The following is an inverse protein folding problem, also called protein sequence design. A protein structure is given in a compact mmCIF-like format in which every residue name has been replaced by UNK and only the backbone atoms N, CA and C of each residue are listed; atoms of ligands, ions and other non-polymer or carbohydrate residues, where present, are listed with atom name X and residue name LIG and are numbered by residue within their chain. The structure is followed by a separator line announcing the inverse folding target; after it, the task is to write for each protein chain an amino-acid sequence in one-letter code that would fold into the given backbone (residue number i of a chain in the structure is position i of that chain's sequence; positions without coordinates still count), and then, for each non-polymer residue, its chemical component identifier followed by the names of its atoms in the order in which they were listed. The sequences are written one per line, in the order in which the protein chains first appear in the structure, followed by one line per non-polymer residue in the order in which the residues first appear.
data_IF_706393794993
#
_entry.id   IF_706393794993
#
_cell.length_a   1.000
_cell.length_b   1.000
_cell.length_c   1.000
_cell.angle_alpha   90.00
_cell.angle_beta   90.00
_cell.angle_gamma   90.00
#
_symmetry.space_group_name_H-M   'P 1'
#
loop_
_entity.id
_entity.type
_entity.pdbx_description
1 polymer ?
#
# COMPACT_ATOMS: atom_id res chain seq x y z
N UNK A 1 38.94 -25.78 -25.74
CA UNK A 1 39.16 -24.74 -26.96
C UNK A 1 38.63 -23.73 -26.89
N UNK A 2 39.58 -22.55 -26.31
CA UNK A 2 38.36 -21.45 -26.42
C UNK A 2 38.35 -20.62 -27.64
N UNK A 3 37.33 -20.07 -27.15
CA UNK A 3 36.68 -19.06 -28.32
C UNK A 3 36.59 -17.94 -27.52
N UNK A 4 37.54 -17.03 -27.59
CA UNK A 4 37.32 -15.42 -27.17
C UNK A 4 36.44 -15.03 -27.88
N UNK A 5 35.05 -13.70 -27.32
CA UNK A 5 34.81 -12.75 -27.88
C UNK A 5 35.56 -11.51 -28.16
N UNK A 6 35.63 -11.02 -28.92
CA UNK A 6 36.42 -9.32 -28.82
C UNK A 6 35.32 -8.59 -28.99
N UNK A 7 34.95 -7.33 -27.74
CA UNK A 7 34.34 -6.23 -28.21
C UNK A 7 34.33 -5.25 -29.40
N UNK A 8 33.17 -5.13 -30.05
CA UNK A 8 32.89 -4.10 -31.18
C UNK A 8 32.76 -2.71 -30.47
N UNK A 9 33.85 -2.22 -30.55
CA UNK A 9 33.40 -0.09 -30.30
C UNK A 9 33.20 0.06 -31.51
N UNK A 10 31.38 0.67 -31.67
CA UNK A 10 30.68 1.21 -32.10
C UNK A 10 31.12 2.98 -31.67
N UNK A 11 32.22 3.83 -32.59
CA UNK A 11 32.47 5.09 -32.56
C UNK A 11 31.07 5.56 -33.28
N UNK A 12 30.47 6.46 -32.61
CA UNK A 12 29.14 7.46 -33.25
C UNK A 12 29.72 8.71 -33.33
N UNK A 13 29.84 9.16 -34.30
CA UNK A 13 30.39 10.43 -35.29
C UNK A 13 29.36 11.27 -34.67
N UNK A 14 29.42 12.22 -33.88
CA UNK A 14 28.65 13.76 -33.66
C UNK A 14 29.09 14.67 -34.89
N UNK A 15 27.77 14.68 -35.72
CA UNK A 15 27.68 15.74 -36.83
C UNK A 15 27.14 16.69 -35.96
N UNK A 16 28.01 17.73 -35.89
CA UNK A 16 27.13 19.21 -35.50
C UNK A 16 26.93 20.25 -36.64
N UNK A 17 25.94 20.14 -37.27
CA UNK A 17 25.43 20.84 -37.98
C UNK A 17 24.61 22.10 -37.22
N UNK A 18 25.77 23.32 -37.56
CA UNK A 18 25.06 24.66 -37.05
C UNK A 18 24.10 25.53 -38.12
N UNK A 19 23.32 25.58 -37.69
CA UNK A 19 21.97 26.06 -38.80
C UNK A 19 21.08 27.40 -37.88
N UNK A 20 21.70 28.82 -37.32
CA UNK A 20 20.91 29.81 -38.51
C UNK A 20 19.98 30.17 -37.84
N UNK A 21 20.09 31.38 -37.42
CA UNK A 21 19.03 31.94 -36.60
C UNK A 21 18.35 32.40 -37.52
N UNK A 22 16.51 32.32 -36.37
CA UNK A 22 15.61 32.61 -36.93
C UNK A 22 14.92 33.58 -35.63
N UNK A 23 14.78 34.80 -35.98
CA UNK A 23 14.13 35.74 -35.48
C UNK A 23 12.81 35.38 -34.69
N UNK A 24 13.24 35.29 -32.67
CA UNK A 24 12.15 35.17 -32.08
C UNK A 24 10.77 36.55 -32.21
N UNK A 25 9.48 35.51 -32.49
CA UNK A 25 8.22 36.65 -31.76
C UNK A 25 8.46 36.98 -30.57
N UNK A 26 8.40 38.27 -30.39
CA UNK A 26 7.97 38.76 -29.03
C UNK A 26 7.24 38.07 -28.25
N UNK A 27 7.46 37.69 -27.38
CA UNK A 27 6.70 36.78 -26.35
C UNK A 27 5.62 37.70 -25.67
N UNK A 28 3.98 37.60 -26.53
CA UNK A 28 3.59 37.94 -25.85
C UNK A 28 3.33 37.61 -24.37
N UNK A 29 3.65 38.79 -22.72
CA UNK A 29 3.80 37.65 -21.46
C UNK A 29 2.65 37.43 -21.43
N UNK A 30 2.26 36.38 -20.86
CA UNK A 30 1.30 35.09 -20.77
C UNK A 30 0.40 35.72 -19.42
N UNK A 31 -0.88 36.30 -19.64
CA UNK A 31 -0.96 36.70 -18.65
C UNK A 31 -0.81 36.40 -17.50
N UNK A 32 -0.73 37.21 -16.01
CA UNK A 32 -0.61 36.12 -14.93
C UNK A 32 -1.96 35.31 -14.65
N UNK A 33 -1.86 34.47 -13.80
CA UNK A 33 -2.81 33.54 -13.49
C UNK A 33 -3.88 34.61 -12.90
N UNK A 34 -5.43 34.13 -13.79
CA UNK A 34 -6.90 34.81 -12.83
C UNK A 34 -6.42 34.12 -11.48
N UNK A 35 -6.45 34.67 -10.17
CA UNK A 35 -7.12 34.70 -8.55
C UNK A 35 -8.71 33.94 -8.81
N UNK A 36 -8.79 32.99 -8.81
CA UNK A 36 -10.41 32.41 -8.91
C UNK A 36 -10.90 31.87 -7.33
N UNK A 37 -9.94 32.62 -6.29
CA UNK A 37 -10.22 32.16 -4.90
C UNK A 37 -10.05 30.71 -4.42
N UNK A 38 -8.88 30.20 -5.47
CA UNK A 38 -8.67 28.66 -5.08
C UNK A 38 -7.18 28.80 -3.71
N UNK A 39 -6.96 28.02 -3.09
CA UNK A 39 -6.79 27.60 -2.08
C UNK A 39 -4.83 27.44 -2.67
N UNK A 40 -3.50 28.06 -2.77
CA UNK A 40 -2.88 27.96 -3.42
C UNK A 40 -1.65 28.20 -2.28
N UNK A 41 -0.31 27.97 -1.98
CA UNK A 41 0.90 28.05 -1.70
C UNK A 41 0.92 27.80 -0.15
N UNK A 42 1.17 28.93 0.32
CA UNK A 42 2.06 28.05 1.87
C UNK A 42 1.08 28.54 3.09
N UNK A 43 0.72 27.66 4.03
CA UNK A 43 0.07 28.10 5.13
C UNK A 43 0.94 27.97 6.25
N UNK A 44 1.24 28.97 6.95
CA UNK A 44 2.26 29.56 8.05
C UNK A 44 1.61 29.65 8.80
N UNK A 45 0.21 29.82 9.47
CA UNK A 45 -0.41 30.21 10.70
C UNK A 45 -1.26 29.26 10.43
N UNK A 46 -2.55 28.88 11.75
CA UNK A 46 -3.18 28.25 12.13
C UNK A 46 -4.40 28.60 10.87
N UNK A 47 -5.44 28.01 10.32
CA UNK A 47 -6.26 28.01 9.71
C UNK A 47 -7.70 27.01 10.02
N UNK A 48 -8.48 27.51 9.47
CA UNK A 48 -9.69 25.87 9.65
C UNK A 48 -10.52 26.10 7.89
N UNK A 49 -10.23 25.19 7.35
CA UNK A 49 -10.70 24.95 5.92
C UNK A 49 -12.32 24.60 6.25
N UNK A 50 -13.37 25.45 5.74
CA UNK A 50 -14.58 25.25 5.70
C UNK A 50 -15.19 24.39 4.24
N UNK A 51 -16.75 24.13 4.69
CA UNK A 51 -17.05 23.71 3.54
C UNK A 51 -17.27 24.58 2.16
N UNK A 52 -17.10 24.52 0.84
CA UNK A 52 -16.94 24.77 -0.29
C UNK A 52 -15.29 25.36 -0.56
N UNK A 53 -14.59 25.46 0.52
CA UNK A 53 -13.39 25.48 0.30
C UNK A 53 -12.58 24.76 -1.01
N UNK A 54 -12.11 25.73 -2.12
CA UNK A 54 -11.49 24.97 -3.17
C UNK A 54 -9.80 24.70 -3.34
N UNK A 55 -9.25 23.50 -3.21
CA UNK A 55 -7.98 23.81 -3.41
C UNK A 55 -7.30 23.96 -5.00
N UNK A 56 -6.74 24.43 -4.99
CA UNK A 56 -5.91 25.02 -6.08
C UNK A 56 -4.80 24.50 -7.04
N UNK A 57 -4.09 23.73 -6.08
CA UNK A 57 -2.75 23.59 -6.55
C UNK A 57 -2.02 22.98 -5.44
N UNK A 58 -0.46 23.25 -5.46
CA UNK A 58 0.37 22.99 -4.13
C UNK A 58 -0.19 24.05 -3.34
N UNK A 59 -0.37 23.35 -1.94
CA UNK A 59 -0.42 23.88 -0.63
C UNK A 59 0.10 23.34 0.20
N UNK A 60 1.12 24.08 0.92
CA UNK A 60 2.40 24.08 2.17
C UNK A 60 2.04 24.05 3.28
N UNK A 61 1.79 23.17 4.48
CA UNK A 61 1.23 23.65 5.88
C UNK A 61 2.76 23.53 5.76
N UNK A 62 2.77 24.53 6.59
CA UNK A 62 4.64 25.23 7.00
C UNK A 62 4.74 24.16 8.63
N UNK A 63 6.01 24.15 8.91
CA UNK A 63 6.54 23.92 10.54
C UNK A 63 5.35 24.82 11.34
N UNK A 64 4.89 24.13 12.42
CA UNK A 64 4.44 24.92 13.50
C UNK A 64 3.26 25.39 12.88
N UNK A 65 2.42 25.36 11.84
CA UNK A 65 1.26 25.82 11.60
C UNK A 65 0.06 24.92 11.40
N UNK A 66 -1.22 24.56 11.48
CA UNK A 66 -2.87 23.45 12.00
C UNK A 66 -3.17 24.14 11.08
N UNK A 67 -3.38 23.20 10.08
CA UNK A 67 -4.91 23.27 9.37
C UNK A 67 -5.82 22.10 9.41
N UNK A 68 -6.91 22.76 10.31
CA UNK A 68 -8.09 22.56 10.31
C UNK A 68 -9.22 22.36 9.35
N UNK A 69 -9.91 20.95 9.19
CA UNK A 69 -11.07 20.78 8.70
C UNK A 69 -12.30 21.00 9.41
N UNK A 70 -12.82 21.41 9.02
CA UNK A 70 -14.39 21.92 9.98
C UNK A 70 -15.02 19.92 9.61
N UNK A 71 -15.58 19.76 10.73
CA UNK A 71 -16.76 19.05 10.70
C UNK A 71 -17.79 18.77 9.57
N UNK A 72 -17.83 17.96 8.47
CA UNK A 72 -18.65 17.82 7.63
C UNK A 72 -18.34 18.85 6.04
N UNK A 73 -17.48 19.52 6.54
CA UNK A 73 -17.02 20.06 5.35
C UNK A 73 -17.11 19.04 3.65
N UNK A 74 -17.53 19.78 2.82
CA UNK A 74 -17.38 19.51 1.53
C UNK A 74 -16.25 20.19 0.94
N UNK A 75 -14.50 19.63 0.30
CA UNK A 75 -13.76 20.50 -0.30
C UNK A 75 -13.76 20.33 -1.47
N UNK A 76 -13.43 20.66 -2.35
CA UNK A 76 -12.96 20.40 -3.88
C UNK A 76 -11.91 21.07 -4.26
N UNK A 77 -11.23 19.98 -5.28
CA UNK A 77 -9.77 20.78 -5.67
C UNK A 77 -10.30 20.72 -7.21
N UNK A 78 -9.01 21.50 -7.65
CA UNK A 78 -8.48 21.60 -9.35
C UNK A 78 -7.50 20.31 -9.46
N UNK A 79 -7.91 20.03 -10.75
CA UNK A 79 -6.31 19.02 -11.29
C UNK A 79 -5.34 19.25 -11.21
N UNK A 80 -4.26 18.13 -10.18
CA UNK A 80 -2.92 18.06 -9.85
C UNK A 80 -2.88 19.05 -8.52
N UNK A 81 -3.90 19.35 -8.01
CA UNK A 81 -4.03 19.76 -6.30
C UNK A 81 -3.40 18.86 -5.13
N UNK A 82 -2.27 19.37 -4.31
CA UNK A 82 -1.60 18.42 -3.43
C UNK A 82 -1.52 19.60 -2.25
N UNK A 83 -1.52 18.41 -0.94
CA UNK A 83 -1.47 18.88 0.19
C UNK A 83 -0.24 18.42 0.82
N UNK A 84 1.03 18.96 1.36
CA UNK A 84 2.44 19.18 1.66
C UNK A 84 2.20 19.37 3.03
N UNK A 85 2.44 18.16 3.86
CA UNK A 85 2.45 18.89 5.63
C UNK A 85 3.99 18.60 6.07
N UNK A 86 4.20 20.13 6.42
CA UNK A 86 5.48 19.95 7.22
C UNK A 86 4.88 20.31 8.47
N UNK A 87 3.70 21.15 8.50
CA UNK A 87 3.21 21.36 9.74
C UNK A 87 2.03 19.86 10.06
N UNK A 88 0.82 20.61 10.77
CA UNK A 88 0.01 19.39 11.51
C UNK A 88 -1.57 19.69 10.57
N UNK A 89 -2.32 18.48 9.62
CA UNK A 89 -3.00 18.59 9.10
C UNK A 89 -4.58 18.11 10.08
N UNK A 90 -5.85 18.60 10.85
CA UNK A 90 -6.47 17.90 11.56
C UNK A 90 -7.82 18.30 10.93
N UNK A 91 -8.45 16.91 11.74
CA UNK A 91 -9.97 16.21 11.25
C UNK A 91 -10.20 15.45 12.50
N UNK A 92 -11.39 16.66 13.26
CA UNK A 92 -11.94 15.38 13.80
C UNK A 92 -13.22 15.59 13.54
N UNK A 93 -14.10 14.93 12.72
CA UNK A 93 -15.63 14.47 12.07
C UNK A 93 -15.77 13.23 11.98
N UNK A 94 -15.65 12.13 12.94
CA UNK A 94 -16.21 11.07 13.08
C UNK A 94 -17.56 10.51 12.67
N UNK A 95 -18.03 11.88 13.74
CA UNK A 95 -19.79 11.30 13.19
C UNK A 95 -20.30 12.24 11.87
N UNK A 96 -19.52 12.97 11.79
CA UNK A 96 -19.84 13.89 10.37
C UNK A 96 -18.98 14.17 9.26
N UNK A 97 -18.81 12.88 8.54
CA UNK A 97 -17.32 12.65 7.65
C UNK A 97 -16.85 14.59 6.87
N UNK A 98 -15.76 14.98 6.92
CA UNK A 98 -15.52 16.07 5.92
C UNK A 98 -15.22 15.10 4.76
N UNK A 99 -15.02 16.03 3.61
CA UNK A 99 -14.46 14.94 2.32
C UNK A 99 -13.90 15.95 1.35
N UNK A 100 -12.81 15.49 0.58
CA UNK A 100 -12.14 15.97 -0.39
C UNK A 100 -12.18 15.25 -1.28
N UNK A 101 -12.80 15.84 -2.56
CA UNK A 101 -13.54 14.94 -3.56
C UNK A 101 -13.00 15.77 -4.62
N UNK A 102 -12.03 14.83 -5.73
CA UNK A 102 -11.49 15.29 -6.95
C UNK A 102 -11.03 14.42 -8.25
N UNK A 103 -11.34 14.44 -9.62
CA UNK A 103 -11.45 13.66 -10.01
C UNK A 103 -9.60 13.13 -10.95
N UNK A 104 -8.67 13.86 -10.58
CA UNK A 104 -7.09 14.11 -10.74
C UNK A 104 -6.30 15.10 -10.02
N UNK A 105 -6.13 14.52 -8.55
CA UNK A 105 -5.38 15.46 -7.26
C UNK A 105 -4.40 14.49 -7.15
N UNK A 106 -3.23 15.08 -6.34
CA UNK A 106 -2.19 13.72 -5.95
C UNK A 106 -2.39 13.70 -4.33
N UNK A 107 -3.37 14.01 -3.96
CA UNK A 107 -3.70 13.75 -2.64
C UNK A 107 -2.90 14.50 -1.37
N UNK A 108 -2.30 13.77 -0.38
CA UNK A 108 -1.87 14.37 0.85
C UNK A 108 -0.49 13.64 1.12
N UNK A 109 0.44 14.51 0.95
CA UNK A 109 1.95 13.83 1.24
C UNK A 109 2.28 14.56 2.87
N UNK A 110 2.83 13.72 3.26
CA UNK A 110 3.90 14.26 5.01
C UNK A 110 4.95 14.10 4.87
N UNK A 111 5.59 15.46 4.92
CA UNK A 111 6.97 15.82 4.93
C UNK A 111 7.57 14.85 6.32
N UNK A 112 8.68 15.44 6.28
CA UNK A 112 9.43 15.55 7.84
C UNK A 112 9.19 16.02 8.76
N UNK A 113 8.53 15.64 10.04
CA UNK A 113 7.89 16.10 11.20
C UNK A 113 6.33 16.52 11.04
N UNK A 114 6.14 16.21 9.81
CA UNK A 114 4.75 16.49 9.44
C UNK A 114 3.25 15.51 10.43
N UNK A 115 2.56 16.11 10.84
CA UNK A 115 1.15 15.52 11.48
C UNK A 115 0.09 15.40 10.78
N UNK A 116 -0.41 13.98 10.75
CA UNK A 116 -1.93 13.56 10.50
C UNK A 116 -2.59 12.91 11.58
N UNK A 117 -3.31 13.81 11.97
CA UNK A 117 -4.61 13.71 12.81
C UNK A 117 -5.78 13.75 12.42
N UNK A 118 -5.92 12.83 11.45
CA UNK A 118 -7.35 12.74 11.05
C UNK A 118 -8.61 11.54 11.93
N UNK A 119 -9.74 12.22 11.89
CA UNK A 119 -10.97 11.50 12.74
C UNK A 119 -12.27 11.79 11.84
N UNK A 120 -12.35 10.90 10.86
CA UNK A 120 -13.60 11.18 10.04
C UNK A 120 -13.22 12.07 8.80
N UNK A 121 -11.78 11.73 7.82
CA UNK A 121 -11.79 12.51 6.45
C UNK A 121 -12.13 11.37 5.64
N UNK A 122 -12.95 11.88 4.47
CA UNK A 122 -13.35 10.84 3.06
C UNK A 122 -11.99 11.55 2.26
N UNK A 123 -11.46 10.63 1.72
CA UNK A 123 -10.86 10.98 0.03
C UNK A 123 -11.41 10.43 -1.03
N UNK A 124 -11.58 10.82 -1.52
CA UNK A 124 -11.73 10.28 -2.88
C UNK A 124 -10.44 10.33 -4.20
N UNK A 125 -10.28 9.80 -4.91
CA UNK A 125 -9.83 9.87 -6.40
C UNK A 125 -7.87 9.78 -6.26
N UNK A 126 -7.62 9.91 -4.33
CA UNK A 126 -6.28 9.87 -4.20
C UNK A 126 -6.42 9.45 -2.26
N UNK A 127 -5.00 9.55 -1.97
CA UNK A 127 -4.60 8.61 -0.73
C UNK A 127 -3.75 9.77 -0.08
N UNK A 128 -3.15 9.17 0.96
CA UNK A 128 -1.90 9.59 1.71
C UNK A 128 -0.28 8.82 1.20
N UNK A 129 0.10 9.95 1.57
CA UNK A 129 1.77 9.26 1.36
C UNK A 129 2.41 9.70 2.48
N UNK A 130 3.30 8.99 3.12
CA UNK A 130 4.41 9.25 4.45
C UNK A 130 5.96 9.48 3.46
N UNK A 131 6.46 10.61 3.41
CA UNK A 131 8.01 11.11 3.50
C UNK A 131 8.98 10.53 4.78
N UNK A 132 10.04 10.22 4.51
CA UNK A 132 11.09 9.63 5.78
C UNK A 132 10.86 10.79 6.78
N UNK A 133 10.76 9.73 8.48
CA UNK A 133 10.64 10.70 9.04
C UNK A 133 9.76 11.95 9.74
N UNK A 134 8.60 11.25 8.95
CA UNK A 134 7.19 12.09 9.43
C UNK A 134 6.85 12.51 10.53
N UNK A 135 6.21 13.18 11.21
CA UNK A 135 5.63 13.53 12.89
C UNK A 135 4.50 12.16 12.77
N UNK A 136 4.20 12.18 13.82
CA UNK A 136 2.29 11.43 14.09
C UNK A 136 1.52 11.47 12.98
N UNK A 137 1.55 10.13 12.15
CA UNK A 137 0.87 9.87 11.48
C UNK A 137 -0.66 8.41 11.27
N UNK A 138 -1.81 9.29 12.23
CA UNK A 138 -2.89 8.23 12.19
C UNK A 138 -4.17 8.82 11.61
N UNK A 139 -4.59 7.94 10.63
CA UNK A 139 -6.34 8.10 10.05
C UNK A 139 -6.93 7.40 10.72
N UNK A 140 -8.36 7.57 11.10
CA UNK A 140 -9.60 6.58 11.81
C UNK A 140 -10.84 7.22 11.21
N UNK A 141 -11.83 6.66 11.05
CA UNK A 141 -12.86 6.06 10.63
C UNK A 141 -12.99 6.65 9.36
N UNK A 142 -12.29 6.52 8.71
CA UNK A 142 -12.05 7.65 7.27
C UNK A 142 -12.37 6.35 6.36
N UNK A 143 -12.77 7.39 5.18
CA UNK A 143 -12.63 6.56 3.40
C UNK A 143 -11.77 7.00 2.34
N UNK A 144 -11.30 6.08 1.91
CA UNK A 144 -9.94 6.13 0.63
C UNK A 144 -10.96 5.66 -0.50
N UNK A 145 -11.29 6.04 -1.50
CA UNK A 145 -12.18 5.60 -2.31
C UNK A 145 -11.49 6.54 -3.93
N UNK A 146 -11.91 4.89 -4.87
CA UNK A 146 -11.54 5.42 -6.14
C UNK A 146 -10.05 5.68 -5.84
N UNK A 147 -8.83 5.41 -5.19
CA UNK A 147 -7.41 6.45 -5.32
C UNK A 147 -6.21 4.97 -5.96
N UNK A 148 -6.17 5.48 -6.72
CA UNK A 148 -4.87 4.20 -7.23
C UNK A 148 -3.53 4.37 -6.43
N UNK A 149 -3.06 5.03 -5.82
CA UNK A 149 -2.63 4.46 -3.99
C UNK A 149 -2.86 5.09 -3.43
N UNK A 150 -4.43 4.35 -2.22
CA UNK A 150 -4.83 4.75 -1.21
C UNK A 150 -3.94 4.92 -0.19
N UNK A 151 -2.54 4.26 -0.19
CA UNK A 151 -1.80 4.77 0.60
C UNK A 151 -0.78 4.11 0.18
N UNK A 152 0.44 5.28 0.89
CA UNK A 152 2.19 5.25 0.80
C UNK A 152 3.02 5.04 1.85
N UNK A 153 3.50 4.12 2.61
CA UNK A 153 4.38 4.49 3.36
C UNK A 153 5.73 4.54 3.30
N UNK A 154 6.58 5.89 3.15
CA UNK A 154 7.86 5.91 2.97
C UNK A 154 8.78 5.10 3.95
N UNK A 155 9.98 4.54 3.39
CA UNK A 155 11.00 4.61 3.93
C UNK A 155 11.44 5.45 5.31
N UNK A 156 11.63 4.57 6.42
CA UNK A 156 11.83 5.29 7.72
C UNK A 156 10.59 6.16 8.50
N UNK A 157 9.28 5.78 7.95
CA UNK A 157 8.33 6.25 8.44
C UNK A 157 7.00 5.64 9.07
N UNK A 158 5.88 6.28 9.48
CA UNK A 158 5.00 5.57 10.21
C UNK A 158 3.56 5.59 9.72
N UNK A 159 2.53 4.73 9.23
CA UNK A 159 1.16 5.28 9.09
C UNK A 159 0.41 4.28 9.90
N UNK A 160 -0.50 5.22 10.76
CA UNK A 160 -1.29 4.11 11.83
C UNK A 160 -3.15 4.33 10.67
N UNK A 161 -3.31 3.15 10.31
CA UNK A 161 -4.99 3.37 10.20
C UNK A 161 -5.98 2.35 11.14
N UNK A 162 -6.56 2.93 11.66
CA UNK A 162 -7.76 2.42 12.12
C UNK A 162 -9.33 2.71 11.95
N UNK A 163 -10.41 1.95 11.55
CA UNK A 163 -11.81 1.68 11.00
C UNK A 163 -11.62 2.58 9.63
N UNK A 164 -10.38 2.18 8.89
CA UNK A 164 -10.48 2.72 7.07
C UNK A 164 -10.87 1.63 6.25
N UNK A 165 -11.85 2.77 5.21
CA UNK A 165 -12.38 1.96 4.29
C UNK A 165 -11.20 2.08 2.94
N UNK A 166 -11.34 1.74 2.48
CA UNK A 166 -10.14 1.82 1.13
C UNK A 166 -10.63 0.63 0.06
N UNK A 167 -10.83 1.75 -1.25
CA UNK A 167 -10.70 0.80 -2.53
C UNK A 167 -9.87 1.29 -3.33
N UNK A 168 -9.48 1.00 -4.46
CA UNK A 168 -8.64 0.95 -5.88
C UNK A 168 -9.75 1.22 -7.00
N UNK A 169 -9.62 1.66 -7.66
CA UNK A 169 -10.38 1.82 -9.13
C UNK A 169 -10.44 0.66 -9.74
N UNK A 170 -11.79 0.48 -10.38
CA UNK A 170 -11.87 -0.71 -10.96
C UNK A 170 -10.84 -1.11 -12.18
N UNK A 171 -10.47 -0.16 -12.95
CA UNK A 171 -9.80 0.10 -14.12
C UNK A 171 -8.92 1.43 -13.64
N UNK A 172 -7.59 0.90 -14.17
CA UNK A 172 -6.72 1.78 -14.19
C UNK A 172 -6.10 1.92 -15.72
N UNK A 173 -4.90 2.93 -16.13
CA UNK A 173 -4.81 3.32 -17.13
C UNK A 173 -3.97 2.04 -17.89
N UNK A 174 -3.61 2.22 -19.23
CA UNK A 174 -2.64 0.70 -19.50
C UNK A 174 -1.18 0.76 -18.91
N UNK A 175 -0.86 1.98 -18.37
CA UNK A 175 0.82 2.31 -17.97
C UNK A 175 0.44 2.48 -16.79
N UNK A 176 -0.47 2.61 -16.04
CA UNK A 176 -1.16 2.97 -14.02
C UNK A 176 -1.05 1.80 -13.66
N UNK A 177 -0.26 1.40 -12.59
CA UNK A 177 -0.62 0.69 -11.39
C UNK A 177 -1.26 1.11 -10.12
N UNK A 178 -2.22 0.08 -9.88
CA UNK A 178 -2.59 0.59 -8.54
C UNK A 178 -2.42 -0.16 -7.19
N UNK A 179 -1.91 0.05 -6.45
CA UNK A 179 -1.49 -0.73 -5.01
C UNK A 179 -1.18 0.18 -3.94
N UNK A 180 -1.48 -0.45 -2.58
CA UNK A 180 -1.02 0.39 -1.45
C UNK A 180 0.54 0.05 -1.38
N UNK A 181 1.21 0.84 -1.03
CA UNK A 181 2.78 0.60 -0.87
C UNK A 181 3.20 0.92 0.62
N UNK A 182 4.12 0.22 0.95
CA UNK A 182 4.84 -0.12 2.31
C UNK A 182 6.22 -0.15 1.97
N UNK A 183 6.96 1.56 2.31
CA UNK A 183 8.36 1.17 2.58
C UNK A 183 9.13 1.66 4.06
N UNK A 184 8.19 1.88 4.82
CA UNK A 184 8.31 2.07 6.38
C UNK A 184 7.67 0.90 7.09
N UNK A 185 7.06 1.65 8.05
CA UNK A 185 6.02 1.19 9.27
C UNK A 185 4.40 1.19 8.88
N UNK A 186 3.50 0.25 8.50
CA UNK A 186 2.33 0.44 8.76
C UNK A 186 1.50 -0.53 9.84
N UNK A 187 0.71 0.21 10.57
CA UNK A 187 -0.24 -0.50 11.32
C UNK A 187 -1.26 -0.11 10.99
N UNK A 188 -1.71 -1.34 10.87
CA UNK A 188 -3.34 -1.44 10.63
C UNK A 188 -4.46 -2.15 11.35
N UNK A 189 -5.57 -1.39 11.69
CA UNK A 189 -6.71 -2.48 12.75
C UNK A 189 -8.34 -1.52 12.21
N UNK A 190 -9.40 -3.25 11.83
CA UNK A 190 -10.22 -2.81 11.30
C UNK A 190 -9.93 -2.27 9.47
N UNK A 191 -9.17 -2.42 8.85
CA UNK A 191 -8.95 -2.19 7.54
C UNK A 191 -9.94 -3.04 6.61
N UNK A 192 -10.95 -2.52 6.10
CA UNK A 192 -11.47 -2.96 4.75
C UNK A 192 -11.26 -2.15 3.77
N UNK A 193 -10.43 -2.94 3.07
CA UNK A 193 -9.44 -2.93 1.82
C UNK A 193 -10.22 -3.89 0.34
N UNK A 194 -10.75 -3.02 -0.58
CA UNK A 194 -10.93 -3.44 -1.96
C UNK A 194 -10.41 -3.36 -2.83
N UNK A 195 -9.29 -4.45 -2.64
CA UNK A 195 -7.77 -4.42 -3.60
C UNK A 195 -9.15 -3.97 -5.62
N UNK A 196 -9.91 -4.38 -5.96
CA UNK A 196 -10.68 -4.91 -7.15
C UNK A 196 -9.68 -5.89 -7.98
N UNK A 197 -9.30 -5.69 -9.65
CA UNK A 197 -8.75 -5.56 -9.77
C UNK A 197 -7.52 -5.98 -9.84
N UNK A 198 -7.15 -5.63 -8.84
CA UNK A 198 -5.55 -4.62 -8.55
C UNK A 198 -4.76 -5.84 -7.82
N UNK A 199 -3.25 -5.16 -7.37
CA UNK A 199 -2.89 -5.43 -6.30
C UNK A 199 -3.24 -4.58 -4.91
N UNK A 200 -2.69 -5.49 -3.97
CA UNK A 200 -3.35 -5.05 -2.60
C UNK A 200 -2.30 -4.21 -1.26
N UNK A 201 -1.90 -4.59 -0.87
CA UNK A 201 -1.06 -4.08 0.38
C UNK A 201 0.40 -4.51 -0.36
N UNK A 202 1.40 -3.69 -0.48
CA UNK A 202 2.70 -4.51 -0.94
C UNK A 202 4.03 -3.85 -0.10
N UNK A 203 4.19 -4.81 0.39
CA UNK A 203 5.80 -4.19 1.34
C UNK A 203 7.01 -4.67 0.47
N UNK A 204 7.60 -3.46 0.84
CA UNK A 204 8.87 -3.51 -0.38
C UNK A 204 10.36 -2.79 0.48
N UNK A 205 11.52 -3.54 0.24
CA UNK A 205 12.84 -2.78 0.88
C UNK A 205 13.14 -3.24 2.55
N UNK A 206 14.14 -2.99 2.78
CA UNK A 206 14.96 -3.31 4.59
C UNK A 206 13.83 -2.80 5.69
N UNK A 207 13.44 -1.46 5.30
CA UNK A 207 13.26 -0.96 6.25
C UNK A 207 11.36 -1.16 6.10
N UNK A 208 10.72 -1.87 5.38
CA UNK A 208 9.33 -2.02 5.49
C UNK A 208 8.61 -3.53 6.65
N UNK A 209 7.64 -2.80 7.01
CA UNK A 209 7.18 -3.73 8.02
C UNK A 209 5.56 -3.36 7.98
N UNK A 210 4.72 -4.83 8.69
CA UNK A 210 3.38 -4.38 8.70
C UNK A 210 2.91 -4.85 9.49
N UNK A 211 1.82 -4.35 10.46
CA UNK A 211 1.01 -5.23 11.26
C UNK A 211 -0.46 -4.80 11.22
N UNK A 212 -1.23 -5.88 10.64
CA UNK A 212 -2.77 -5.78 9.88
C UNK A 212 -3.06 -6.64 10.72
N UNK A 213 -4.64 -6.12 11.74
CA UNK A 213 -5.06 -6.84 12.65
C UNK A 213 -6.65 -6.12 12.17
N UNK A 214 -7.79 -7.65 13.10
CA UNK A 214 -9.10 -7.61 12.85
C UNK A 214 -9.83 -6.73 10.96
N UNK A 215 -8.78 -7.06 10.33
CA UNK A 215 -9.23 -6.20 8.65
C UNK A 215 -10.10 -7.50 7.92
N UNK A 216 -10.51 -7.08 6.84
CA UNK A 216 -11.01 -7.65 5.56
C UNK A 216 -10.24 -7.20 4.52
N UNK A 217 -9.95 -8.17 3.76
CA UNK A 217 -8.61 -7.76 2.52
C UNK A 217 -9.52 -8.60 1.36
N UNK A 218 -10.40 -7.62 0.24
CA UNK A 218 -10.89 -8.09 -1.12
C UNK A 218 -10.28 -7.81 -2.32
N UNK A 219 -10.51 -8.95 -3.06
CA UNK A 219 -10.44 -8.51 -4.23
C UNK A 219 -10.98 -9.01 -5.09
N UNK A 220 -11.35 -8.37 -6.64
CA UNK A 220 -12.32 -9.00 -7.56
C UNK A 220 -11.67 -9.76 -8.88
N UNK A 221 -11.07 -11.17 -8.91
CA UNK A 221 -10.07 -11.51 -10.09
C UNK A 221 -8.95 -10.54 -9.81
N UNK A 222 -8.09 -10.16 -8.34
CA UNK A 222 -7.39 -9.34 -8.50
C UNK A 222 -6.04 -10.07 -8.19
N UNK A 223 -4.53 -9.16 -7.94
CA UNK A 223 -3.80 -10.02 -8.21
C UNK A 223 -3.64 -10.53 -6.34
N UNK A 224 -2.43 -9.95 -5.80
CA UNK A 224 -2.06 -10.48 -4.38
C UNK A 224 -2.48 -9.44 -3.52
N UNK A 225 -3.51 -9.50 -2.15
CA UNK A 225 -3.88 -9.27 -1.18
C UNK A 225 -2.97 -8.28 -0.32
N UNK A 226 -1.68 -9.04 0.35
CA UNK A 226 -1.03 -8.66 0.91
C UNK A 226 0.29 -9.34 0.08
N UNK A 227 1.47 -8.50 -0.37
CA UNK A 227 2.46 -8.96 -0.65
C UNK A 227 3.75 -8.65 -0.33
N UNK A 228 5.09 -9.42 -0.38
CA UNK A 228 6.27 -9.02 0.40
C UNK A 228 7.19 -8.69 -1.15
N UNK A 229 7.67 -7.97 -1.35
CA UNK A 229 9.16 -7.70 -2.10
C UNK A 229 10.45 -7.67 -2.11
N UNK A 230 11.23 -8.24 -2.32
CA UNK A 230 12.84 -7.71 -1.76
C UNK A 230 13.05 -7.08 -2.87
N UNK A 231 14.48 -5.75 -2.73
CA UNK A 231 14.59 -4.22 -3.47
C UNK A 231 15.92 -4.85 -3.72
N UNK A 232 16.41 -5.68 -5.29
CA UNK A 232 17.93 -6.06 -5.05
C UNK A 232 17.95 -7.03 -6.38
N UNK A 233 19.38 -7.49 -6.53
CA UNK A 233 19.62 -8.20 -7.88
C UNK A 233 19.21 -9.62 -6.73
N UNK A 234 19.56 -9.95 -5.29
CA UNK A 234 19.43 -11.22 -4.10
C UNK A 234 18.56 -10.94 -3.43
N UNK A 235 18.35 -11.89 -2.94
CA UNK A 235 17.20 -11.59 -1.74
C UNK A 235 17.81 -11.33 -0.74
N UNK A 236 18.73 -11.03 -0.36
CA UNK A 236 19.36 -10.32 1.01
C UNK A 236 19.73 -8.95 0.63
N UNK A 237 19.17 -8.52 -0.27
CA UNK A 237 19.38 -7.08 -0.67
C UNK A 237 17.94 -6.63 -0.64
N UNK A 238 17.59 -5.63 0.16
CA UNK A 238 16.50 -5.01 0.31
C UNK A 238 15.22 -5.98 0.69
N UNK A 239 15.03 -7.24 1.50
CA UNK A 239 14.18 -7.50 2.04
C UNK A 239 13.11 -7.35 3.16
N UNK A 240 12.02 -6.93 3.04
CA UNK A 240 11.01 -6.52 3.91
C UNK A 240 11.49 -7.48 5.36
N UNK A 241 11.38 -6.72 6.31
CA UNK A 241 11.78 -6.86 7.79
C UNK A 241 10.69 -8.05 8.26
N UNK A 242 9.52 -7.31 8.37
CA UNK A 242 8.20 -8.38 8.64
C UNK A 242 6.83 -8.08 8.51
N UNK A 243 6.08 -9.08 8.32
CA UNK A 243 4.63 -9.16 8.20
C UNK A 243 4.25 -9.97 9.04
N UNK A 244 3.77 -9.03 10.07
CA UNK A 244 2.56 -9.72 11.18
C UNK A 244 0.81 -9.57 10.31
N UNK A 245 -0.22 -10.29 10.31
CA UNK A 245 -1.42 -10.73 10.16
C UNK A 245 -2.33 -11.38 10.91
N UNK A 246 -3.20 -10.74 12.06
CA UNK A 246 -4.11 -11.44 12.55
C UNK A 246 -5.44 -11.25 13.02
N UNK A 247 -6.30 -12.07 12.44
CA UNK A 247 -7.64 -11.94 13.04
C UNK A 247 -8.49 -11.66 11.30
N UNK A 248 -7.89 -11.50 10.57
CA UNK A 248 -8.08 -11.01 9.24
C UNK A 248 -8.50 -11.93 8.61
N UNK A 249 -9.47 -11.80 7.61
CA UNK A 249 -10.14 -12.33 6.18
C UNK A 249 -9.73 -11.99 4.77
N UNK A 250 -9.50 -12.75 3.89
CA UNK A 250 -8.94 -12.92 2.60
C UNK A 250 -9.96 -13.18 1.69
N UNK A 251 -10.03 -13.05 0.67
CA UNK A 251 -10.77 -13.03 -0.19
C UNK A 251 -11.01 -12.85 -1.93
N UNK A 252 -11.63 -13.19 -2.89
CA UNK A 252 -11.55 -13.08 -4.31
C UNK A 252 -10.32 -12.43 -5.26
N UNK A 253 -9.05 -13.30 -4.97
CA UNK A 253 -7.96 -12.64 -5.77
C UNK A 253 -7.23 -14.25 -5.84
N UNK A 254 -5.96 -13.61 -6.86
CA UNK A 254 -5.34 -14.21 -6.86
C UNK A 254 -4.23 -15.21 -5.93
N UNK A 255 -3.44 -14.41 -5.10
CA UNK A 255 -3.21 -14.54 -3.73
C UNK A 255 -3.63 -13.91 -2.43
N UNK A 256 -4.09 -14.69 -1.43
CA UNK A 256 -4.34 -14.02 -0.23
C UNK A 256 -3.14 -13.24 0.05
N UNK A 257 -1.83 -13.62 0.96
CA UNK A 257 -0.51 -13.35 1.15
C UNK A 257 0.07 -14.03 -0.12
N UNK A 258 0.97 -13.14 -0.25
CA UNK A 258 2.46 -13.48 -1.34
C UNK A 258 3.88 -13.06 -0.94
N UNK A 259 4.03 -13.91 0.09
CA UNK A 259 5.84 -13.63 0.39
C UNK A 259 6.90 -13.92 -0.48
N UNK A 260 7.59 -12.92 -0.81
CA UNK A 260 9.15 -12.86 -2.00
C UNK A 260 9.95 -12.04 -1.00
N UNK A 261 10.74 -12.56 -0.18
CA UNK A 261 11.82 -12.61 0.19
C UNK A 261 11.55 -11.75 1.69
N UNK A 262 10.60 -11.82 2.66
CA UNK A 262 9.96 -11.65 3.96
C UNK A 262 11.38 -12.07 4.90
N UNK A 263 11.73 -11.22 6.17
CA UNK A 263 12.58 -11.72 6.66
C UNK A 263 11.81 -12.73 7.90
N UNK A 264 10.90 -12.30 8.49
CA UNK A 264 9.93 -12.89 9.23
C UNK A 264 8.43 -12.71 8.72
N UNK A 265 7.39 -13.80 8.94
CA UNK A 265 6.17 -13.27 8.44
C UNK A 265 5.25 -14.12 9.58
N UNK A 266 4.07 -13.93 10.25
CA UNK A 266 3.50 -14.58 11.20
C UNK A 266 1.91 -14.01 10.89
N UNK A 267 1.22 -15.36 10.71
CA UNK A 267 -0.05 -15.54 10.24
C UNK A 267 -0.86 -16.16 11.66
N UNK A 268 -1.69 -15.32 12.36
CA UNK A 268 -2.36 -15.80 13.56
C UNK A 268 -4.10 -16.01 13.39
N UNK A 269 -4.83 -16.47 13.94
CA UNK A 269 -5.90 -16.33 13.81
C UNK A 269 -6.85 -15.74 11.94
N UNK A 270 -6.17 -16.13 10.88
CA UNK A 270 -6.36 -15.89 9.54
C UNK A 270 -7.43 -16.41 9.19
N UNK A 271 -8.17 -16.19 8.50
CA UNK A 271 -8.91 -16.81 7.25
C UNK A 271 -8.82 -16.66 5.60
N UNK A 272 -8.41 -17.26 5.50
CA UNK A 272 -8.34 -17.65 3.83
C UNK A 272 -9.63 -17.73 3.08
N UNK A 273 -10.02 -17.42 2.13
CA UNK A 273 -11.62 -18.26 1.73
C UNK A 273 -11.28 -19.02 0.34
N UNK A 274 -12.00 -19.80 -0.16
CA UNK A 274 -11.81 -20.52 -1.12
C UNK A 274 -12.27 -20.18 -2.65
N UNK A 275 -12.51 -18.61 -2.59
CA UNK A 275 -12.58 -18.05 -3.89
C UNK A 275 -10.92 -17.20 -3.91
N UNK A 276 -10.26 -17.23 -3.24
CA UNK A 276 -8.75 -17.29 -4.05
C UNK A 276 -8.06 -18.03 -4.13
N UNK A 277 -7.17 -17.70 -5.56
CA UNK A 277 -6.64 -18.93 -6.45
C UNK A 277 -5.59 -19.81 -5.44
N UNK A 278 -4.81 -18.76 -4.54
CA UNK A 278 -3.59 -19.30 -3.62
C UNK A 278 -4.06 -18.68 -2.22
N UNK A 279 -3.95 -19.72 -1.36
CA UNK A 279 -4.32 -19.36 0.42
C UNK A 279 -2.70 -18.76 0.62
N UNK A 280 -1.82 -18.99 0.20
CA UNK A 280 -0.59 -17.98 0.95
C UNK A 280 0.20 -18.30 -0.01
N UNK A 281 1.49 -17.95 -1.11
CA UNK A 281 2.14 -18.46 -1.54
C UNK A 281 3.67 -17.55 -1.28
N UNK A 282 4.33 -18.96 -0.88
CA UNK A 282 5.64 -18.22 0.05
C UNK A 282 7.22 -18.70 -0.77
N UNK A 283 7.72 -17.42 -1.33
CA UNK A 283 9.03 -17.66 -1.86
C UNK A 283 9.90 -16.99 -1.58
N UNK A 284 11.32 -17.63 -1.02
CA UNK A 284 13.04 -17.24 -0.67
C UNK A 284 11.88 -16.45 0.97
N UNK A 285 11.34 -16.54 1.33
CA UNK A 285 10.81 -16.08 2.86
C UNK A 285 12.33 -16.32 3.69
N UNK A 286 12.42 -16.01 4.95
CA UNK A 286 13.37 -16.84 6.09
C UNK A 286 12.47 -17.67 7.07
N UNK A 287 11.89 -16.90 8.10
CA UNK A 287 10.58 -17.25 8.77
C UNK A 287 9.34 -17.05 8.44
N UNK A 288 8.19 -18.29 8.53
CA UNK A 288 7.02 -17.98 8.37
C UNK A 288 6.35 -18.61 9.28
N UNK A 289 5.62 -18.83 10.49
CA UNK A 289 4.68 -18.97 11.23
C UNK A 289 3.25 -18.46 11.39
N UNK A 290 2.45 -19.65 10.92
CA UNK A 290 1.19 -19.87 10.59
C UNK A 290 0.06 -20.39 11.91
N UNK A 291 -0.54 -20.36 12.71
CA UNK A 291 -1.04 -20.51 13.82
C UNK A 291 -2.69 -20.34 13.89
N UNK A 292 -3.42 -21.51 14.17
CA UNK A 292 -4.92 -21.17 14.86
C UNK A 292 -5.82 -20.63 13.56
N UNK A 293 -5.05 -20.79 12.28
CA UNK A 293 -5.71 -19.97 10.87
C UNK A 293 -6.51 -21.05 10.18
N UNK A 294 -7.46 -20.96 8.91
CA UNK A 294 -8.68 -21.21 7.96
C UNK A 294 -7.62 -21.00 7.03
N UNK A 295 -6.94 -22.10 6.10
CA UNK A 295 -6.61 -21.84 4.83
C UNK A 295 -7.22 -22.55 3.95
N UNK A 296 -8.03 -21.65 3.20
CA UNK A 296 -8.84 -22.14 1.81
C UNK A 296 -7.82 -21.47 0.25
N UNK A 297 -8.42 -22.29 -0.71
CA UNK A 297 -8.31 -21.78 -2.10
C UNK A 297 -8.32 -22.83 -2.94
N UNK A 298 -8.84 -22.05 -3.91
CA UNK A 298 -8.98 -22.91 -5.36
C UNK A 298 -8.42 -23.89 -5.80
N UNK A 299 -7.38 -23.56 -5.71
CA UNK A 299 -5.84 -24.28 -6.55
C UNK A 299 -4.66 -24.93 -5.37
N UNK A 300 -4.51 -23.87 -4.66
CA UNK A 300 -3.62 -23.76 -3.44
C UNK A 300 -4.18 -22.95 -2.43
N UNK A 301 -4.33 -24.24 -0.92
CA UNK A 301 -4.04 -23.43 0.00
C UNK A 301 -2.71 -23.03 1.00
N UNK A 302 -1.74 -23.51 0.47
CA UNK A 302 -0.53 -23.19 0.93
C UNK A 302 0.52 -23.50 -0.43
N UNK A 303 1.18 -22.51 -1.41
CA UNK A 303 2.22 -22.81 -2.33
C UNK A 303 3.65 -22.28 -1.90
N UNK A 304 4.25 -23.34 -1.85
CA UNK A 304 5.61 -23.41 -1.56
C UNK A 304 6.49 -23.10 -3.02
N UNK A 305 7.62 -22.31 -2.95
CA UNK A 305 7.88 -21.91 -4.35
C UNK A 305 9.36 -21.56 -3.84
N UNK A 306 10.60 -22.35 -3.85
CA UNK A 306 12.08 -21.82 -3.28
C UNK A 306 12.45 -21.52 -2.50
N UNK A 307 13.61 -21.85 -1.39
CA UNK A 307 13.91 -22.03 -0.21
C UNK A 307 13.27 -21.26 0.83
N UNK A 308 11.90 -21.29 1.25
CA UNK A 308 11.39 -20.75 2.68
C UNK A 308 12.85 -21.55 4.08
N UNK A 309 13.08 -21.12 4.38
CA UNK A 309 14.46 -21.14 5.79
C UNK A 309 13.67 -21.82 6.68
N UNK A 310 12.64 -21.64 7.19
CA UNK A 310 11.86 -22.35 8.38
C UNK A 310 10.26 -22.09 7.82
N UNK A 311 9.54 -22.93 7.94
CA UNK A 311 8.03 -22.99 8.34
C UNK A 311 7.40 -23.98 9.75
N UNK A 312 7.13 -23.21 10.19
CA UNK A 312 6.20 -23.52 11.43
C UNK A 312 4.51 -23.30 11.35
N UNK A 313 3.59 -24.70 11.31
CA UNK A 313 2.15 -24.36 11.38
C UNK A 313 1.38 -24.82 12.75
N UNK A 314 0.93 -24.50 12.85
CA UNK A 314 0.37 -24.45 14.33
C UNK A 314 -1.63 -24.58 14.53
N UNK A 315 -1.89 -25.76 14.43
CA UNK A 315 -3.42 -25.78 15.04
C UNK A 315 -4.06 -25.29 13.28
N UNK A 316 -3.87 -25.92 12.33
CA UNK A 316 -4.32 -24.90 10.68
C UNK A 316 -5.30 -25.81 10.97
N UNK A 317 -6.38 -25.26 9.67
CA UNK A 317 -7.31 -25.79 9.74
C UNK A 317 -7.11 -26.04 7.84
N UNK A 318 -6.84 -26.84 7.45
CA UNK A 318 -7.77 -26.68 5.79
C UNK A 318 -8.42 -27.81 4.44
N UNK A 319 -9.25 -27.73 3.84
CA UNK A 319 -10.34 -28.49 3.33
C UNK A 319 -9.42 -29.90 3.08
N UNK A 320 -9.72 -30.80 3.81
CA UNK A 320 -9.25 -32.36 3.34
C UNK A 320 -9.41 -32.63 1.46
N UNK A 321 -8.56 -31.97 1.27
CA UNK A 321 -8.49 -32.11 -0.58
C UNK A 321 -7.03 -32.12 -0.56
N UNK A 322 -6.71 -33.47 -0.55
CA UNK A 322 -4.56 -33.26 -0.70
C UNK A 322 -4.07 -32.99 -2.35
N UNK A 323 -5.15 -32.53 -2.91
CA UNK A 323 -4.93 -32.05 -4.60
C UNK A 323 -4.77 -30.49 -4.47
N UNK A 324 -5.10 -29.72 -3.25
CA UNK A 324 -4.82 -28.67 -3.27
C UNK A 324 -3.29 -28.45 -2.03
N UNK A 325 -2.81 -28.99 -1.76
CA UNK A 325 -1.36 -28.90 -1.22
C UNK A 325 -0.70 -28.83 -2.54
N UNK A 326 0.09 -27.46 -2.76
CA UNK A 326 0.91 -27.65 -3.61
C UNK A 326 2.48 -27.46 -3.45
N UNK A 327 3.29 -28.37 -3.06
CA UNK A 327 4.27 -28.05 -2.39
C UNK A 327 5.62 -28.20 -3.91
N UNK A 328 6.32 -27.36 -4.45
CA UNK A 328 7.03 -28.08 -5.79
C UNK A 328 8.64 -28.13 -4.91
N UNK A 329 8.61 -29.75 -4.92
CA UNK A 329 9.81 -30.26 -3.95
C UNK A 329 10.96 -30.56 -4.83
N UNK A 330 11.45 -28.97 -5.16
CA UNK A 330 12.61 -28.52 -5.95
C UNK A 330 13.88 -28.69 -4.64
N UNK A 331 13.30 -28.42 -3.70
CA UNK A 331 14.25 -28.33 -2.13
C UNK A 331 14.09 -29.19 -1.01
N UNK A 332 14.67 -29.90 -0.89
CA UNK A 332 14.90 -31.05 0.21
C UNK A 332 14.89 -30.91 1.46
N UNK A 333 15.30 -29.08 1.53
CA UNK A 333 15.49 -28.41 3.27
C UNK A 333 14.50 -28.14 4.09
N UNK A 334 13.32 -28.25 3.39
CA UNK A 334 11.62 -27.53 4.25
C UNK A 334 11.92 -28.89 5.25
N UNK A 335 12.23 -27.66 6.79
CA UNK A 335 11.69 -28.22 7.74
C UNK A 335 10.39 -28.25 7.88
N UNK A 336 9.37 -28.58 8.14
CA UNK A 336 7.77 -28.69 8.32
C UNK A 336 8.14 -28.20 10.04
N UNK A 337 8.55 -28.12 10.90
CA UNK A 337 8.10 -27.70 12.54
C UNK A 337 7.23 -27.53 13.00
N UNK A 338 6.34 -28.95 13.91
CA UNK A 338 5.17 -28.41 14.12
C UNK A 338 4.65 -29.97 14.21
N UNK A 339 3.25 -30.13 15.45
CA UNK A 339 2.56 -31.51 15.49
C UNK A 339 1.83 -31.05 14.28
N UNK A 340 2.05 -32.41 13.96
CA UNK A 340 1.29 -32.79 12.45
C UNK A 340 -0.07 -33.12 12.32
N UNK A 341 -0.89 -32.49 13.34
CA UNK A 341 -2.30 -32.97 12.83
C UNK A 341 -2.96 -31.24 12.63
N UNK A 342 -3.40 -31.28 11.47
CA UNK A 342 -4.03 -30.12 11.14
C UNK A 342 -5.32 -30.19 12.08
N UNK A 343 -6.37 -28.88 12.11
CA UNK A 343 -7.18 -29.24 12.84
C UNK A 343 -8.70 -29.87 11.95
N UNK A 344 -9.29 -30.33 12.55
CA UNK A 344 -10.28 -31.36 12.03
C UNK A 344 -11.65 -30.82 11.79
N UNK A 345 -11.76 -29.33 12.00
CA UNK A 345 -12.92 -28.86 11.92
C UNK A 345 -12.18 -26.88 11.81
N UNK A 346 -12.82 -26.15 11.17
CA UNK A 346 -12.58 -24.56 11.23
C UNK A 346 -12.83 -24.17 12.70
N UNK A 347 -11.46 -23.16 12.34
CA UNK A 347 -10.94 -22.51 13.55
C UNK A 347 -12.14 -21.12 14.54
N UNK A 348 -12.93 -21.85 15.26
CA UNK A 348 -13.80 -20.47 15.43
C UNK A 348 -13.03 -19.00 15.68
N UNK A 349 -13.67 -17.94 15.47
CA UNK A 349 -12.90 -16.88 15.83
C UNK A 349 -11.71 -16.49 14.64
N UNK A 350 -10.96 -17.31 13.97
CA UNK A 350 -10.07 -17.09 12.48
C UNK A 350 -11.10 -16.06 11.91
N UNK A 351 -10.29 -15.18 11.60
CA UNK A 351 -10.97 -13.73 10.67
C UNK A 351 -11.44 -12.59 11.78
N UNK A 352 -12.11 -11.13 11.13
CA UNK A 352 -12.20 -10.42 11.90
C UNK A 352 -13.07 -10.90 13.10
N UNK A 353 -12.71 -9.99 14.37
CA UNK A 353 -13.15 -10.27 15.69
C UNK A 353 -14.45 -8.50 15.76
N UNK A 354 -15.71 -9.02 16.31
CA UNK A 354 -16.56 -8.24 16.25
C UNK A 354 -15.97 -7.42 17.07
N UNK A 355 -16.31 -5.75 17.35
CA UNK A 355 -16.49 -4.81 17.99
C UNK A 355 -17.30 -5.17 19.47
#
# INVERSE_FOLDING_TARGET
MLLRLAPFSVASLLVLTACSSSSDPKDSPTPPPVDDGSLVGDVSQSVTWTDGTVLGGKIRILEGATVEIAPGAKLSCKDSAEIIIGGTLKVSSAATHASISCAKWLGVVVGQNGVLDIDGLDLEGAGYETTRANGSCIVKNAKITNASRPFKVGPGSKLVLDHVVATTPETVGPYDSSVAEVFGTLEASYLEYDAKGNEGIMLKGAEAEATITDSTLKGTNGQDLVSTYFTGQTPEEGRPKSLKVSYTTFSGAHCGPHLQGVTTAEFDHITSRDDIIYGITVFDANEVTIKDSNLGGSVAWLDFKKNPAVITLTNVFFPADPAKMQIDVENPAMQLLGEETPAQAEIPGAGPRPE
#
